data_IF_390930506124
#
_entry.id   IF_390930506124
#
_cell.length_a   1.000
_cell.length_b   1.000
_cell.length_c   1.000
_cell.angle_alpha   90.00
_cell.angle_beta   90.00
_cell.angle_gamma   90.00
#
_symmetry.space_group_name_H-M   'P 1'
#
loop_
_entity.id
_entity.type
_entity.pdbx_description
1 polymer ?
#
# COMPACT_ATOMS: atom_id res chain seq x y z
N UNK A 1 -57.48 64.55 7.51
CA UNK A 1 -57.92 65.53 6.45
C UNK A 1 -57.36 66.44 5.18
N UNK A 2 -57.53 65.32 4.32
CA UNK A 2 -57.06 65.64 3.16
C UNK A 2 -55.49 65.59 2.59
N UNK A 3 -54.68 65.22 2.02
CA UNK A 3 -54.76 64.67 0.29
C UNK A 3 -53.84 64.18 -0.33
N UNK A 4 -54.38 63.49 -1.41
CA UNK A 4 -53.26 62.55 -2.61
C UNK A 4 -52.25 63.21 -3.48
N UNK A 5 -51.12 62.44 -3.53
CA UNK A 5 -50.41 62.56 -4.48
C UNK A 5 -49.77 61.30 -5.02
N UNK A 6 -49.37 60.32 -5.19
CA UNK A 6 -49.27 60.30 -6.95
C UNK A 6 -48.65 59.97 -8.03
N UNK A 7 -47.49 58.98 -8.03
CA UNK A 7 -46.85 58.51 -9.32
C UNK A 7 -45.48 59.53 -9.39
N UNK A 8 -44.17 58.66 -9.91
CA UNK A 8 -43.63 58.57 -11.18
C UNK A 8 -43.26 57.62 -11.52
N UNK A 9 -43.02 56.25 -12.66
CA UNK A 9 -42.17 55.34 -12.51
C UNK A 9 -41.14 56.65 -13.51
N UNK A 10 -40.11 56.26 -13.67
CA UNK A 10 -38.98 55.56 -14.67
C UNK A 10 -37.38 55.35 -14.61
N UNK A 11 -36.84 54.38 -15.17
CA UNK A 11 -35.44 53.67 -15.63
C UNK A 11 -34.13 54.37 -14.36
N UNK A 12 -33.42 53.67 -14.39
CA UNK A 12 -32.42 53.18 -14.81
C UNK A 12 -31.25 51.85 -13.65
N UNK A 13 -31.68 50.94 -15.20
CA UNK A 13 -30.49 50.79 -15.91
C UNK A 13 -29.47 50.79 -15.29
N UNK A 14 -28.44 49.58 -14.82
CA UNK A 14 -27.71 48.99 -14.15
C UNK A 14 -27.20 48.05 -13.75
N UNK A 15 -26.73 47.05 -14.57
CA UNK A 15 -26.57 45.60 -14.51
C UNK A 15 -24.99 45.43 -13.48
N UNK A 16 -25.06 45.04 -12.55
CA UNK A 16 -23.83 44.87 -11.64
C UNK A 16 -24.45 43.58 -10.81
N UNK A 17 -24.50 42.40 -11.84
CA UNK A 17 -24.22 40.98 -11.12
C UNK A 17 -22.63 40.93 -10.81
N UNK A 18 -22.36 41.66 -9.29
CA UNK A 18 -21.29 40.63 -8.96
C UNK A 18 -21.35 39.64 -9.03
N UNK A 19 -20.38 39.00 -9.99
CA UNK A 19 -20.37 37.47 -9.85
C UNK A 19 -19.16 37.31 -8.88
N UNK A 20 -19.44 37.51 -7.21
CA UNK A 20 -18.56 36.82 -6.42
C UNK A 20 -18.64 35.47 -6.60
N UNK A 21 -17.43 35.29 -7.09
CA UNK A 21 -16.47 33.90 -7.56
C UNK A 21 -16.22 33.63 -6.35
N UNK A 22 -16.62 33.35 -5.16
CA UNK A 22 -15.75 32.57 -4.09
C UNK A 22 -15.46 31.36 -4.91
N UNK A 23 -14.06 31.39 -4.67
CA UNK A 23 -13.23 30.20 -5.30
C UNK A 23 -13.08 29.16 -3.75
N UNK A 24 -14.55 28.71 -3.49
CA UNK A 24 -14.40 27.77 -2.87
C UNK A 24 -13.14 26.37 -2.81
N UNK A 25 -11.44 27.24 -2.29
CA UNK A 25 -11.02 26.30 -2.34
C UNK A 25 -11.26 24.99 -1.43
N UNK A 26 -11.89 24.05 -2.33
CA UNK A 26 -12.31 22.83 -1.36
C UNK A 26 -10.93 22.79 -1.06
N UNK A 27 -11.08 22.33 0.86
CA UNK A 27 -10.06 21.43 1.73
C UNK A 27 -10.09 20.35 1.21
N UNK A 28 -9.90 19.51 -0.51
CA UNK A 28 -9.40 17.87 -0.42
C UNK A 28 -8.73 17.11 1.07
N UNK A 29 -8.85 16.36 1.61
CA UNK A 29 -8.18 15.63 2.30
C UNK A 29 -6.70 15.79 1.74
N UNK A 30 -5.39 15.86 2.33
CA UNK A 30 -4.56 16.10 1.76
C UNK A 30 -3.49 14.49 1.87
N UNK A 31 -4.21 13.83 0.71
CA UNK A 31 -3.53 12.50 0.42
C UNK A 31 -2.08 12.00 -0.21
N UNK A 32 -1.51 12.07 0.93
CA UNK A 32 -0.18 11.40 0.12
C UNK A 32 0.45 11.66 -1.51
N UNK A 33 1.10 11.84 -2.13
CA UNK A 33 1.52 11.37 -3.62
C UNK A 33 1.88 9.75 -3.44
N UNK A 34 2.21 9.13 -4.53
CA UNK A 34 2.81 7.85 -4.79
C UNK A 34 4.40 8.26 -4.35
N UNK A 35 5.06 7.92 -4.46
CA UNK A 35 6.56 8.89 -4.39
C UNK A 35 7.48 7.99 -5.59
N UNK A 36 7.28 8.51 -6.71
CA UNK A 36 7.36 7.86 -8.25
C UNK A 36 8.59 7.68 -8.36
N UNK A 37 9.57 8.24 -7.67
CA UNK A 37 10.90 7.94 -7.67
C UNK A 37 11.39 7.13 -7.12
N UNK A 38 10.82 5.72 -6.59
CA UNK A 38 10.92 4.48 -5.91
C UNK A 38 10.18 3.75 -6.78
N UNK A 39 8.73 3.39 -6.53
CA UNK A 39 7.59 3.17 -7.14
C UNK A 39 7.53 3.85 -9.03
N UNK A 40 8.61 3.65 -9.53
CA UNK A 40 8.49 3.99 -10.80
C UNK A 40 7.44 3.18 -11.73
N UNK A 41 7.36 3.34 -13.04
CA UNK A 41 5.95 2.76 -14.09
C UNK A 41 6.72 1.04 -14.38
N UNK A 42 7.79 0.50 -13.45
CA UNK A 42 7.98 -0.81 -13.35
C UNK A 42 7.33 -1.82 -12.22
N UNK A 43 6.94 -0.76 -11.50
CA UNK A 43 6.08 -1.10 -10.30
C UNK A 43 4.14 -1.17 -10.28
N UNK A 44 3.75 -2.38 -9.98
CA UNK A 44 1.94 -2.48 -9.85
C UNK A 44 1.71 -1.62 -8.56
N UNK A 45 0.86 -0.67 -8.74
CA UNK A 45 -0.21 -0.54 -7.00
C UNK A 45 -1.21 -1.96 -6.97
N UNK A 46 -1.28 -1.82 -5.72
CA UNK A 46 -2.03 -2.82 -5.32
C UNK A 46 -3.20 -2.49 -4.46
N UNK A 47 -2.64 -1.32 -3.67
CA UNK A 47 -3.59 -0.58 -2.87
C UNK A 47 -3.67 0.85 -2.60
N UNK A 48 -4.42 1.91 -2.18
CA UNK A 48 -4.01 2.75 -1.84
C UNK A 48 -4.98 3.09 -0.91
N UNK A 49 -4.84 3.91 0.16
CA UNK A 49 -5.74 4.30 1.39
C UNK A 49 -6.02 5.59 1.05
N UNK A 50 -7.28 6.05 2.17
CA UNK A 50 -8.01 7.52 2.09
C UNK A 50 -8.79 7.28 3.29
N UNK A 51 -9.04 6.42 4.04
CA UNK A 51 -9.80 6.50 5.16
C UNK A 51 -9.69 6.84 6.81
N UNK A 52 -9.87 8.43 6.52
CA UNK A 52 -9.87 9.26 7.61
C UNK A 52 -11.79 9.49 7.18
N UNK A 53 -12.26 8.09 7.20
CA UNK A 53 -14.10 8.78 7.24
C UNK A 53 -14.41 9.38 7.96
N UNK A 54 -15.64 9.88 7.30
CA UNK A 54 -16.54 11.71 7.27
C UNK A 54 -16.77 11.84 8.86
N UNK A 55 -16.24 11.14 9.86
CA UNK A 55 -16.72 11.67 11.29
C UNK A 55 -15.08 11.52 12.07
N UNK A 56 -13.69 11.16 11.77
CA UNK A 56 -12.77 11.63 11.62
C UNK A 56 -12.12 11.25 13.59
N UNK A 57 -12.33 10.13 13.81
CA UNK A 57 -12.06 9.91 14.89
C UNK A 57 -11.09 8.52 15.75
N UNK A 58 -9.73 8.91 15.16
CA UNK A 58 -8.93 7.51 15.63
C UNK A 58 -7.61 7.10 17.09
N UNK A 59 -8.32 7.24 17.90
CA UNK A 59 -8.01 7.30 19.59
C UNK A 59 -6.86 5.73 19.67
N UNK A 60 -5.80 6.16 20.33
CA UNK A 60 -4.72 7.09 20.65
C UNK A 60 -3.31 6.96 19.79
N UNK A 61 -2.94 7.61 19.25
CA UNK A 61 -1.93 7.53 17.74
C UNK A 61 -2.33 7.77 16.35
N UNK A 62 -2.68 9.34 16.48
CA UNK A 62 -4.40 9.74 15.82
C UNK A 62 -4.26 10.20 14.67
N UNK A 63 -3.44 9.31 13.84
CA UNK A 63 -3.67 9.42 12.32
C UNK A 63 -3.24 10.69 11.96
N UNK A 64 -3.30 11.25 10.84
CA UNK A 64 -1.85 11.90 10.04
C UNK A 64 -0.72 11.29 10.02
N UNK A 65 0.14 12.40 9.19
CA UNK A 65 1.25 11.69 8.33
C UNK A 65 1.98 10.28 8.89
N UNK A 66 2.67 10.74 10.07
CA UNK A 66 3.02 9.48 10.78
C UNK A 66 2.54 8.27 11.28
N UNK A 67 1.24 8.20 11.23
CA UNK A 67 0.76 6.96 11.19
C UNK A 67 -0.25 6.30 9.74
N UNK A 68 -0.12 7.18 9.02
CA UNK A 68 -0.71 7.15 7.48
C UNK A 68 -0.39 5.89 6.85
N UNK A 69 -0.62 4.85 6.49
CA UNK A 69 -0.36 3.51 5.33
C UNK A 69 -0.80 3.92 3.96
N UNK A 70 -0.28 4.16 3.57
CA UNK A 70 -0.74 5.27 2.17
C UNK A 70 -1.00 4.13 1.00
N UNK A 71 0.16 3.47 0.45
CA UNK A 71 0.25 2.67 -0.33
C UNK A 71 0.56 1.13 -1.08
N UNK A 72 0.65 0.38 -1.01
CA UNK A 72 1.15 -1.27 -1.24
C UNK A 72 1.34 -1.47 -3.20
N UNK A 73 2.57 -1.99 -3.40
CA UNK A 73 3.05 -2.00 -4.59
C UNK A 73 3.67 -3.40 -4.71
N UNK A 74 3.22 -4.00 -5.52
CA UNK A 74 4.32 -5.04 -6.29
C UNK A 74 4.90 -5.11 -7.22
N UNK A 75 6.09 -5.97 -7.33
CA UNK A 75 6.91 -6.14 -8.93
C UNK A 75 7.46 -7.61 -8.79
N UNK A 76 6.87 -8.02 -10.13
CA UNK A 76 7.88 -9.94 -10.37
C UNK A 76 8.75 -9.37 -10.88
N UNK A 77 9.64 -10.02 -11.41
CA UNK A 77 10.90 -10.37 -12.36
C UNK A 77 11.71 -11.79 -12.07
N UNK A 78 10.99 -12.72 -12.61
CA UNK A 78 11.62 -13.98 -12.50
C UNK A 78 10.90 -14.50 -11.72
N UNK A 79 11.52 -15.27 -10.28
CA UNK A 79 11.50 -15.79 -9.24
C UNK A 79 11.02 -14.84 -8.08
N UNK A 80 11.46 -13.81 -8.38
CA UNK A 80 12.10 -12.42 -6.97
C UNK A 80 10.72 -11.69 -7.22
N UNK A 81 9.79 -11.66 -6.35
CA UNK A 81 8.47 -10.94 -5.87
C UNK A 81 9.28 -10.27 -5.12
N UNK A 82 8.94 -8.56 -5.11
CA UNK A 82 9.32 -7.35 -4.26
C UNK A 82 7.67 -6.59 -4.16
N UNK A 83 7.83 -6.61 -2.98
CA UNK A 83 6.87 -5.68 -2.42
C UNK A 83 7.19 -4.35 -2.00
N UNK A 84 6.69 -3.44 -2.32
CA UNK A 84 6.64 -2.13 -1.85
C UNK A 84 5.58 -1.69 -0.85
N UNK A 85 6.14 -1.13 0.19
CA UNK A 85 4.93 -0.44 1.23
C UNK A 85 5.86 0.70 1.31
N UNK A 86 4.36 2.53 1.06
CA UNK A 86 4.63 3.09 1.12
C UNK A 86 3.41 3.77 3.03
N UNK A 87 4.11 4.62 3.64
CA UNK A 87 3.79 5.03 4.80
C UNK A 87 4.32 6.27 5.38
N UNK A 88 3.53 7.32 5.94
CA UNK A 88 3.94 8.32 6.71
C UNK A 88 4.66 7.61 8.18
N UNK A 89 4.45 6.51 8.67
CA UNK A 89 4.80 5.76 9.62
C UNK A 89 6.52 5.27 9.40
N UNK A 90 7.22 5.65 10.47
CA UNK A 90 8.58 5.43 10.26
C UNK A 90 9.03 3.77 9.70
N UNK A 91 9.47 3.63 8.61
CA UNK A 91 9.60 2.18 7.76
C UNK A 91 11.27 1.90 8.11
N UNK A 92 11.92 2.99 8.21
CA UNK A 92 13.61 2.90 8.42
C UNK A 92 13.86 2.02 9.68
N UNK A 93 13.49 3.11 10.41
CA UNK A 93 13.82 2.05 11.87
C UNK A 93 12.70 1.19 12.53
N UNK A 94 11.38 1.81 12.03
CA UNK A 94 10.41 1.02 12.64
C UNK A 94 9.74 1.06 13.69
N UNK A 95 9.99 2.55 14.10
CA UNK A 95 9.02 2.64 15.25
C UNK A 95 8.70 4.33 15.57
N UNK A 96 7.85 4.88 15.90
CA UNK A 96 7.24 5.92 16.08
C UNK A 96 7.02 6.59 17.46
N UNK A 97 7.60 7.60 18.15
CA UNK A 97 7.80 8.07 19.30
C UNK A 97 5.98 8.83 19.43
N UNK A 98 5.22 8.69 20.25
CA UNK A 98 3.96 9.96 19.99
C UNK A 98 3.28 9.75 21.49
N UNK A 99 2.79 11.10 21.85
CA UNK A 99 2.11 11.02 23.25
C UNK A 99 3.05 10.28 24.23
N UNK A 100 4.27 10.20 24.40
CA UNK A 100 4.57 9.74 26.14
C UNK A 100 5.20 7.64 25.43
N UNK A 101 4.73 7.54 24.17
CA UNK A 101 4.48 5.73 23.74
C UNK A 101 5.57 5.83 22.84
N UNK A 102 6.25 4.55 22.22
CA UNK A 102 6.49 3.84 21.38
C UNK A 102 5.46 3.16 20.42
N UNK A 103 5.16 3.06 18.96
CA UNK A 103 4.86 2.52 18.34
C UNK A 103 5.94 1.31 17.18
N UNK A 104 5.24 0.70 16.89
CA UNK A 104 6.21 -0.61 16.25
C UNK A 104 5.55 -0.98 15.22
N UNK A 105 6.09 -0.56 13.78
CA UNK A 105 5.61 -1.13 12.34
C UNK A 105 5.25 -2.71 12.65
N UNK A 106 4.78 -3.32 12.14
CA UNK A 106 4.14 -4.52 11.57
C UNK A 106 4.63 -5.53 10.91
N UNK A 107 4.83 -6.49 10.64
CA UNK A 107 5.18 -7.54 9.23
C UNK A 107 4.10 -7.28 8.12
N UNK A 108 4.74 -7.57 6.96
CA UNK A 108 3.89 -7.97 5.58
C UNK A 108 3.37 -8.82 5.65
N UNK A 109 1.92 -9.37 6.14
CA UNK A 109 1.09 -10.26 6.16
C UNK A 109 0.61 -10.43 4.81
N UNK A 110 1.22 -12.04 3.97
CA UNK A 110 0.95 -12.32 2.80
C UNK A 110 -0.06 -14.06 2.83
N UNK A 111 -0.73 -13.56 1.80
CA UNK A 111 -1.35 -15.48 0.96
C UNK A 111 -0.94 -15.17 -0.08
N UNK A 112 -1.18 -16.38 -1.22
CA UNK A 112 -0.76 -16.50 -2.18
C UNK A 112 -1.70 -17.49 -2.80
N UNK A 113 -2.84 -17.73 -2.06
CA UNK A 113 -3.96 -18.79 -2.55
C UNK A 113 -5.33 -17.98 -3.07
N UNK A 114 -5.10 -16.65 -3.04
CA UNK A 114 -6.46 -15.39 -3.35
C UNK A 114 -7.50 -15.54 -2.24
N UNK A 115 -7.14 -15.87 -0.76
CA UNK A 115 -7.72 -16.15 0.16
C UNK A 115 -6.97 -14.86 1.73
N UNK A 116 -7.68 -13.32 0.92
CA UNK A 116 -7.23 -12.27 2.05
C UNK A 116 -8.40 -12.80 3.73
N UNK A 117 -8.56 -13.69 4.22
CA UNK A 117 -8.86 -13.99 5.28
C UNK A 117 -7.94 -14.77 6.16
N UNK A 118 -7.15 -15.41 5.50
CA UNK A 118 -5.89 -16.21 6.63
C UNK A 118 -4.91 -15.66 5.47
N UNK A 119 -3.47 -15.51 6.52
CA UNK A 119 -2.23 -14.59 6.14
C UNK A 119 -1.15 -15.48 6.26
N UNK A 120 -1.01 -17.17 5.59
CA UNK A 120 -0.32 -17.75 5.62
C UNK A 120 1.26 -17.61 5.91
N UNK A 121 1.48 -16.83 5.20
CA UNK A 121 2.76 -15.66 5.16
C UNK A 121 3.16 -14.88 5.99
N UNK A 122 4.57 -14.31 6.63
CA UNK A 122 4.90 -12.89 7.00
C UNK A 122 5.76 -12.45 6.47
N UNK A 123 6.08 -11.26 5.84
CA UNK A 123 7.84 -10.86 5.64
C UNK A 123 8.16 -9.94 6.55
N UNK A 124 9.25 -10.52 7.29
CA UNK A 124 9.54 -10.15 8.29
C UNK A 124 10.40 -8.95 8.34
N UNK A 125 10.34 -7.85 8.48
CA UNK A 125 12.00 -6.38 8.33
C UNK A 125 12.93 -6.08 8.54
N UNK A 126 13.33 -7.23 9.97
CA UNK A 126 14.82 -7.23 10.53
C UNK A 126 14.75 -6.20 11.60
N UNK A 127 13.71 -5.87 12.02
CA UNK A 127 13.26 -4.21 12.71
C UNK A 127 12.86 -4.86 14.61
N UNK A 128 13.29 -4.19 15.74
CA UNK A 128 12.08 -4.53 16.56
C UNK A 128 11.02 -4.31 17.08
N UNK A 129 10.63 -5.58 16.94
CA UNK A 129 9.21 -5.48 17.11
C UNK A 129 8.60 -5.45 18.09
N UNK A 130 7.53 -4.39 18.76
CA UNK A 130 6.82 -5.02 20.05
C UNK A 130 5.44 -4.48 19.97
N UNK A 131 4.43 -5.38 20.44
CA UNK A 131 2.64 -5.11 20.88
C UNK A 131 2.72 -4.00 21.02
N UNK A 132 1.12 -3.53 21.20
CA UNK A 132 0.99 -2.40 22.05
C UNK A 132 0.67 -2.30 23.36
N UNK A 133 0.91 -3.13 24.29
CA UNK A 133 1.83 -3.36 25.32
C UNK A 133 3.14 -3.39 26.24
N UNK A 134 3.98 -2.78 25.28
CA UNK A 134 5.69 -3.38 25.04
C UNK A 134 6.08 -4.65 25.27
N UNK A 135 5.14 -5.62 25.02
CA UNK A 135 5.96 -6.72 24.78
C UNK A 135 6.63 -6.99 23.77
N UNK A 136 8.03 -7.57 23.52
CA UNK A 136 8.63 -8.24 22.21
C UNK A 136 7.67 -9.26 21.88
N UNK A 137 7.54 -8.98 20.28
CA UNK A 137 7.15 -9.72 19.40
C UNK A 137 8.25 -10.50 18.58
N UNK A 138 8.27 -12.04 18.43
CA UNK A 138 9.85 -12.62 18.16
C UNK A 138 9.38 -13.89 17.93
N UNK A 139 9.46 -14.69 16.60
CA UNK A 139 9.32 -16.06 16.36
C UNK A 139 10.81 -16.82 16.76
N UNK A 140 11.64 -15.95 17.19
CA UNK A 140 13.22 -16.59 17.39
C UNK A 140 13.02 -16.14 19.02
N UNK A 141 12.38 -17.41 19.52
CA UNK A 141 12.51 -17.26 20.90
C UNK A 141 13.95 -17.68 21.67
N UNK A 142 15.24 -17.78 20.59
CA UNK A 142 16.85 -18.23 21.24
C UNK A 142 16.87 -17.31 21.89
N UNK A 143 17.00 -15.94 20.61
CA UNK A 143 17.24 -14.33 21.11
C UNK A 143 16.39 -13.69 22.03
N UNK A 144 15.11 -13.66 22.01
CA UNK A 144 14.16 -13.06 22.68
C UNK A 144 14.46 -11.58 22.51
N UNK A 145 14.84 -10.86 21.50
CA UNK A 145 14.86 -9.86 21.63
C UNK A 145 13.82 -9.06 20.67
N UNK A 146 12.93 -9.54 20.08
CA UNK A 146 11.70 -8.73 19.24
C UNK A 146 12.33 -8.89 18.01
N UNK A 147 13.47 -9.27 17.54
CA UNK A 147 14.07 -9.40 16.21
C UNK A 147 13.96 -10.84 15.78
N UNK A 148 13.35 -10.82 14.66
CA UNK A 148 13.69 -11.98 13.56
C UNK A 148 14.57 -11.63 12.86
N UNK A 149 15.31 -12.19 11.56
CA UNK A 149 15.65 -12.32 10.56
C UNK A 149 15.07 -12.13 9.11
N UNK A 150 15.59 -11.06 8.74
CA UNK A 150 14.73 -10.49 7.43
C UNK A 150 14.54 -10.86 6.32
N UNK A 151 12.71 -11.44 6.04
CA UNK A 151 12.97 -12.52 4.89
C UNK A 151 11.41 -12.92 5.32
N UNK A 152 11.28 -14.11 4.46
CA UNK A 152 9.68 -14.77 4.66
C UNK A 152 9.59 -15.53 5.42
N UNK A 153 8.71 -16.12 5.79
CA UNK A 153 8.31 -16.81 6.91
C UNK A 153 7.04 -17.56 6.58
N UNK A 154 6.74 -19.21 7.19
CA UNK A 154 6.20 -19.62 7.10
C UNK A 154 4.94 -19.29 8.61
N UNK A 155 3.59 -18.97 8.53
CA UNK A 155 2.93 -17.78 9.74
C UNK A 155 2.87 -19.50 10.69
N UNK A 156 2.81 -19.61 11.88
CA UNK A 156 1.97 -20.88 12.69
C UNK A 156 1.35 -20.26 13.58
N UNK A 157 1.73 -18.83 14.21
CA UNK A 157 1.14 -17.63 15.46
C UNK A 157 1.33 -15.93 14.88
N UNK A 158 0.14 -15.52 15.09
CA UNK A 158 0.61 -14.08 14.76
C UNK A 158 -0.05 -13.28 16.29
N UNK A 159 0.59 -12.35 16.41
CA UNK A 159 0.82 -11.47 17.95
C UNK A 159 -0.35 -10.27 16.77
N UNK A 160 -1.65 -10.36 17.28
CA UNK A 160 -2.49 -9.78 17.61
C UNK A 160 -2.77 -8.57 18.68
N UNK A 161 -2.04 -7.94 19.67
CA UNK A 161 -2.13 -7.61 20.80
C UNK A 161 -1.30 -6.02 20.53
N UNK A 162 -2.70 -5.45 19.06
CA UNK A 162 -2.77 -3.91 19.26
C UNK A 162 -3.93 -3.46 19.60
N UNK A 163 -3.97 -2.17 19.72
CA UNK A 163 -5.35 -1.46 20.38
C UNK A 163 -6.44 -1.73 19.11
N UNK A 164 -6.33 -1.18 18.48
CA UNK A 164 -7.05 -1.56 17.92
C UNK A 164 -7.06 -3.24 16.24
N UNK A 165 -7.96 -4.19 17.12
CA UNK A 165 -7.50 -5.60 16.47
C UNK A 165 -8.50 -5.55 15.42
N UNK A 166 -9.51 -4.33 14.89
CA UNK A 166 -9.61 -4.72 13.33
C UNK A 166 -8.71 -4.87 12.44
N UNK A 167 -7.54 -4.27 12.50
CA UNK A 167 -6.55 -4.06 11.89
C UNK A 167 -5.45 -5.23 11.48
N UNK A 168 -5.80 -6.47 12.47
CA UNK A 168 -4.90 -7.45 12.07
C UNK A 168 -5.20 -8.22 11.24
N UNK A 169 -3.96 -9.02 10.25
CA UNK A 169 -2.79 -9.32 11.78
C UNK A 169 -1.49 -8.70 11.18
N UNK A 170 -1.12 -7.64 12.75
CA UNK A 170 -0.19 -7.05 13.24
C UNK A 170 1.31 -7.44 12.80
N UNK A 171 1.79 -8.98 13.46
CA UNK A 171 3.44 -9.54 13.19
C UNK A 171 3.23 -10.56 13.85
N UNK A 172 4.20 -11.54 13.18
CA UNK A 172 4.27 -12.84 13.37
C UNK A 172 4.83 -12.76 14.89
N UNK A 173 4.23 -14.12 15.86
CA UNK A 173 4.55 -14.25 16.67
C UNK A 173 4.95 -15.54 16.94
N UNK A 174 5.33 -16.31 15.71
CA UNK A 174 6.02 -17.69 15.65
C UNK A 174 5.39 -18.05 14.55
N UNK A 175 7.23 -18.86 13.58
CA UNK A 175 6.79 -19.37 12.49
C UNK A 175 8.34 -20.18 11.81
N UNK A 176 8.40 -20.54 11.16
CA UNK A 176 9.57 -20.51 10.36
C UNK A 176 10.30 -20.34 9.01
N UNK A 177 11.36 -19.62 9.19
CA UNK A 177 12.24 -18.86 7.73
C UNK A 177 12.15 -19.80 6.30
N UNK A 178 11.73 -19.35 5.35
CA UNK A 178 11.40 -20.41 4.27
C UNK A 178 12.64 -19.83 3.29
N UNK A 179 12.84 -18.00 3.91
CA UNK A 179 13.67 -17.54 2.62
C UNK A 179 14.11 -16.35 2.75
N UNK A 180 15.62 -16.49 2.98
CA UNK A 180 15.69 -15.02 3.30
C UNK A 180 15.64 -13.98 2.58
N UNK A 181 15.23 -12.53 2.94
CA UNK A 181 15.01 -11.17 2.19
C UNK A 181 15.78 -10.70 1.77
N UNK A 182 16.09 -9.28 1.08
CA UNK A 182 16.27 -8.18 0.48
C UNK A 182 15.49 -7.50 1.33
N UNK A 183 15.90 -6.33 2.51
CA UNK A 183 15.01 -4.85 2.18
C UNK A 183 16.10 -3.63 2.39
N UNK A 184 15.00 -2.90 1.68
CA UNK A 184 15.70 -1.11 1.51
C UNK A 184 14.48 -0.46 1.89
N UNK A 185 14.99 0.40 2.31
CA UNK A 185 14.39 1.59 2.90
C UNK A 185 14.92 2.87 2.98
N UNK A 186 13.38 3.96 2.83
CA UNK A 186 13.95 5.43 3.25
C UNK A 186 12.77 6.37 3.39
N UNK A 187 13.36 7.76 3.06
CA UNK A 187 12.25 9.02 3.28
C UNK A 187 12.17 10.07 2.51
N UNK A 188 11.12 10.07 2.21
CA UNK A 188 10.76 11.59 0.86
C UNK A 188 10.30 12.57 1.66
N UNK A 189 11.01 13.53 1.85
CA UNK A 189 10.45 14.70 3.29
C UNK A 189 10.05 15.24 2.07
N UNK A 190 9.91 15.65 1.08
CA UNK A 190 8.65 16.53 0.09
C UNK A 190 7.57 15.69 0.08
N UNK A 191 7.39 14.83 0.25
CA UNK A 191 5.75 14.04 0.76
C UNK A 191 5.83 14.14 2.23
N UNK A 192 6.64 13.78 2.74
CA UNK A 192 6.58 13.46 4.02
C UNK A 192 6.46 11.70 4.96
N UNK A 193 6.38 11.17 3.45
CA UNK A 193 6.10 9.69 3.59
C UNK A 193 7.98 8.41 3.41
N UNK A 194 7.93 7.56 4.15
CA UNK A 194 8.49 6.96 4.24
C UNK A 194 8.58 6.15 3.08
N UNK A 195 9.56 5.09 2.35
CA UNK A 195 9.06 3.93 1.62
C UNK A 195 9.81 2.10 2.44
N UNK A 196 9.29 1.56 2.14
CA UNK A 196 10.34 0.11 2.07
C UNK A 196 9.46 -1.06 0.99
N UNK A 197 11.19 -1.70 0.60
CA UNK A 197 11.06 -2.76 -0.36
C UNK A 197 11.38 -3.72 0.57
N UNK A 198 10.55 -4.56 0.05
CA UNK A 198 11.04 -6.13 0.11
C UNK A 198 11.66 -6.84 -0.99
N UNK A 199 12.05 -7.81 -0.91
CA UNK A 199 12.20 -8.68 -2.39
C UNK A 199 13.25 -10.52 -1.32
N UNK A 200 12.19 -11.49 -2.36
CA UNK A 200 12.60 -12.52 -1.80
C UNK A 200 11.87 -13.58 -3.02
N UNK A 201 12.25 -14.44 -2.87
CA UNK A 201 12.81 -15.74 -3.96
C UNK A 201 10.99 -16.65 -3.46
N UNK A 202 10.17 -16.44 -4.66
CA UNK A 202 8.99 -17.35 -4.31
C UNK A 202 8.67 -18.85 -5.09
N UNK A 203 9.94 -19.41 -5.24
CA UNK A 203 9.91 -21.08 -5.83
C UNK A 203 10.07 -21.45 -4.35
N UNK A 204 10.20 -21.47 -3.25
CA UNK A 204 10.07 -22.05 -1.71
C UNK A 204 8.09 -21.73 -1.37
N UNK A 205 7.87 -21.19 -2.24
CA UNK A 205 6.06 -21.26 -2.52
C UNK A 205 5.56 -22.10 -3.05
N UNK A 206 4.01 -22.60 -2.49
CA UNK A 206 3.40 -23.38 -3.47
C UNK A 206 2.56 -22.76 -4.54
N UNK A 207 1.79 -22.95 -4.75
CA UNK A 207 0.68 -22.68 -5.87
C UNK A 207 0.79 -21.15 -5.82
N UNK A 208 0.80 -19.95 -6.63
CA UNK A 208 0.72 -18.61 -6.55
C UNK A 208 -0.57 -18.46 -7.83
N UNK A 209 -1.67 -17.79 -7.07
CA UNK A 209 -2.73 -18.08 -7.32
C UNK A 209 -3.68 -15.98 -7.30
N UNK A 210 -2.87 -15.64 -6.67
CA UNK A 210 -2.90 -14.38 -5.89
C UNK A 210 -1.43 -13.85 -5.29
N UNK A 211 -1.57 -12.75 -5.15
CA UNK A 211 -1.01 -11.87 -3.83
C UNK A 211 -2.31 -11.26 -3.08
N UNK A 212 -2.52 -11.51 -1.96
CA UNK A 212 -3.10 -10.80 -1.01
C UNK A 212 -1.63 -10.26 -0.08
N UNK A 213 -1.98 -8.76 0.01
CA UNK A 213 -1.02 -8.38 1.27
C UNK A 213 -1.56 -7.47 2.21
N UNK A 214 -0.98 -7.29 3.48
CA UNK A 214 -1.59 -6.58 4.43
C UNK A 214 -0.64 -5.65 5.51
N UNK A 215 -0.77 -4.97 5.84
CA UNK A 215 0.47 -4.06 6.83
C UNK A 215 -0.46 -3.38 7.94
N UNK A 216 -0.23 -3.11 8.91
CA UNK A 216 -0.33 -2.62 10.02
C UNK A 216 1.10 -2.38 10.93
N UNK A 217 0.96 -1.13 12.05
CA UNK A 217 1.63 -0.51 13.37
C UNK A 217 0.59 -1.03 14.67
N UNK A 218 1.76 -1.24 15.44
CA UNK A 218 0.70 -1.94 16.97
C UNK A 218 0.28 -0.84 17.74
N UNK A 219 -0.52 0.28 17.10
CA UNK A 219 -1.65 0.38 17.60
C UNK A 219 -2.88 0.40 16.42
N UNK A 220 -2.53 -0.51 15.00
CA UNK A 220 -3.41 -0.44 14.68
C UNK A 220 -4.59 0.12 13.87
N UNK A 221 -4.44 1.97 14.56
CA UNK A 221 -5.24 2.95 14.21
C UNK A 221 -5.50 3.23 12.07
N UNK A 222 -4.18 2.50 11.61
CA UNK A 222 -4.79 2.06 10.04
C UNK A 222 -4.22 1.06 9.60
N UNK A 223 -4.72 0.44 8.65
CA UNK A 223 -4.71 -0.81 7.86
C UNK A 223 -4.71 -0.46 6.42
N UNK A 224 -3.57 -1.06 5.56
CA UNK A 224 -3.41 -0.94 4.03
C UNK A 224 -3.82 -2.51 3.76
N UNK A 225 -4.68 -2.96 3.05
CA UNK A 225 -5.14 -4.26 2.01
C UNK A 225 -4.74 -4.04 0.83
N UNK A 226 -3.78 -4.99 -0.20
CA UNK A 226 -3.80 -5.08 -1.13
C UNK A 226 -3.91 -6.12 -2.00
N UNK A 227 -4.44 -6.33 -2.73
CA UNK A 227 -4.80 -7.52 -3.55
C UNK A 227 -4.08 -7.75 -5.58
N UNK A 228 -3.44 -8.27 -6.18
CA UNK A 228 -3.35 -8.71 -7.15
C UNK A 228 -3.80 -9.71 -8.00
N UNK A 229 -4.24 -9.95 -8.69
CA UNK A 229 -4.46 -11.68 -9.25
C UNK A 229 -2.79 -11.96 -9.69
N UNK A 230 -3.17 -13.08 -9.55
CA UNK A 230 -1.57 -14.24 -10.15
C UNK A 230 -1.36 -13.16 -11.84
N UNK A 231 -0.20 -12.63 -11.44
CA UNK A 231 0.46 -12.54 -12.95
C UNK A 231 0.17 -13.30 -14.12
N UNK A 232 -0.49 -13.37 -14.77
CA UNK A 232 -0.87 -14.72 -15.56
C UNK A 232 0.39 -14.68 -17.03
N UNK A 233 1.58 -15.61 -17.15
CA UNK A 233 2.56 -15.17 -17.61
C UNK A 233 2.30 -14.74 -19.19
N UNK A 234 2.88 -13.73 -19.11
CA UNK A 234 2.56 -13.14 -20.98
C UNK A 234 2.22 -13.75 -22.16
N UNK A 235 1.13 -13.97 -22.21
CA UNK A 235 0.84 -15.39 -22.82
C UNK A 235 1.50 -15.77 -24.30
N UNK A 236 1.99 -16.87 -24.38
CA UNK A 236 3.09 -17.34 -25.62
C UNK A 236 2.17 -17.06 -26.72
N UNK A 237 1.09 -16.85 -27.22
CA UNK A 237 0.00 -16.18 -28.20
C UNK A 237 0.93 -14.98 -28.62
N UNK A 238 1.94 -14.19 -27.88
CA UNK A 238 2.34 -12.94 -28.01
C UNK A 238 4.25 -13.80 -28.97
N UNK A 239 4.62 -14.73 -28.97
CA UNK A 239 5.24 -15.30 -29.11
C UNK A 239 4.63 -15.77 -30.10
N UNK A 240 3.50 -16.65 -30.69
CA UNK A 240 2.85 -17.49 -31.40
C UNK A 240 2.26 -16.39 -32.62
N UNK A 241 1.77 -15.22 -32.03
CA UNK A 241 1.12 -13.97 -33.27
C UNK A 241 2.65 -13.64 -33.61
N UNK A 242 3.62 -13.16 -33.39
CA UNK A 242 5.27 -12.80 -33.97
C UNK A 242 5.40 -14.33 -34.89
N UNK A 243 5.78 -15.25 -34.28
CA UNK A 243 5.94 -16.51 -34.83
C UNK A 243 4.81 -16.83 -36.20
N UNK A 244 3.55 -16.52 -36.09
CA UNK A 244 2.88 -16.57 -36.76
C UNK A 244 2.64 -15.85 -38.39
N UNK A 245 3.49 -14.70 -37.80
CA UNK A 245 2.94 -13.42 -39.08
C UNK A 245 4.25 -13.48 -39.67
N UNK A 246 5.28 -14.33 -38.91
CA UNK A 246 7.22 -13.96 -39.85
C UNK A 246 6.68 -15.45 -40.54
N UNK A 247 6.10 -16.46 -39.86
CA UNK A 247 5.50 -17.79 -40.61
C UNK A 247 4.63 -17.67 -42.13
N UNK A 248 3.54 -16.88 -42.12
CA UNK A 248 3.29 -16.12 -43.08
C UNK A 248 3.80 -15.44 -44.09
N UNK A 249 4.37 -14.47 -43.52
CA UNK A 249 5.30 -13.71 -44.83
C UNK A 249 6.18 -14.40 -45.22
N UNK A 250 7.03 -15.37 -44.54
CA UNK A 250 7.53 -16.17 -45.52
C UNK A 250 7.21 -17.23 -46.14
N UNK A 251 6.08 -18.33 -45.90
CA UNK A 251 5.03 -18.51 -46.78
C UNK A 251 4.47 -18.38 -48.35
N UNK A 252 4.09 -16.52 -48.13
CA UNK A 252 4.11 -15.97 -49.08
C UNK A 252 5.11 -15.18 -49.92
N UNK A 253 6.35 -14.90 -49.17
CA UNK A 253 7.68 -15.06 -50.56
C UNK A 253 7.94 -16.01 -51.01
N UNK A 254 7.89 -17.15 -50.60
CA UNK A 254 7.94 -18.54 -51.36
C UNK A 254 7.23 -18.50 -52.74
N UNK A 255 5.63 -18.26 -52.42
CA UNK A 255 4.48 -18.36 -53.45
C UNK A 255 5.08 -17.41 -54.84
N UNK A 256 5.41 -16.37 -54.43
CA UNK A 256 5.48 -14.71 -55.40
C UNK A 256 6.77 -15.30 -56.52
N UNK A 257 7.71 -16.40 -55.46
CA UNK A 257 9.22 -16.40 -56.18
C UNK A 257 8.84 -17.73 -57.44
N UNK A 258 8.20 -18.03 -57.60
CA UNK A 258 7.77 -19.88 -58.25
C UNK A 258 6.95 -18.97 -59.53
N UNK A 259 6.08 -18.01 -59.48
CA UNK A 259 4.90 -17.12 -60.69
C UNK A 259 6.18 -16.11 -61.35
#
# INVERSE_FOLDING_TARGET
MKRTRFMILKKYAGQAIVALIIAGAACQPANAAPITTVFDAGWTQIASEDYVGASGYVNPGYGGQDFDAEYLYYKLSGTTLSIGLQSGFDLIDGSVYYSGKTYYAGDLALSFDNNKSVYEYAFDFGLLTKDYYDRLVDADLAASDGKDAAGLYAVSQWNNSIYFTAATPFAMDGGSLISSGATSAGYDGTLDSYWRIVSFDITSIGDFDGLDAHWTMSCGNDVIDGHAAAPVPEPATMLLFGTGITGLAAWQRRRFRKA
#
